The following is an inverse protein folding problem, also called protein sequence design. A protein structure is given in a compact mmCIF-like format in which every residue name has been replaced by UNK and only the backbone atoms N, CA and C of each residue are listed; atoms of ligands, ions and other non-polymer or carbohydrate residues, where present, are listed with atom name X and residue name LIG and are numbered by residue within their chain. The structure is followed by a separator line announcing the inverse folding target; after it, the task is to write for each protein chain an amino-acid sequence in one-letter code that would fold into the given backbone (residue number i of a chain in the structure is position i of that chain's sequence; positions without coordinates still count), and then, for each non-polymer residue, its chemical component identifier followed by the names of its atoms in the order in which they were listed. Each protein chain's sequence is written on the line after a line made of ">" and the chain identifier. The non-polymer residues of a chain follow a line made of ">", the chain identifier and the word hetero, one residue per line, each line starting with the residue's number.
data_IF_421404466146
#
_entry.id   IF_421404466146
#
_cell.length_a   1.000
_cell.length_b   1.000
_cell.length_c   1.000
_cell.angle_alpha   90.00
_cell.angle_beta   90.00
_cell.angle_gamma   90.00
#
_symmetry.space_group_name_H-M   'P 1'
#
loop_
_entity.id
_entity.type
_entity.pdbx_description
1 polymer ?
#
# COMPACT_ATOMS: atom_id res chain seq x y z
N UNK A 1 9.47 2.87 5.22
CA UNK A 1 8.60 2.39 4.65
C UNK A 1 7.83 3.66 3.58
N UNK A 2 7.62 3.50 2.20
CA UNK A 2 7.14 4.53 1.68
C UNK A 2 5.66 3.83 0.92
N UNK A 3 4.74 4.60 1.04
CA UNK A 3 3.73 4.40 0.05
C UNK A 3 3.12 5.62 -1.21
N UNK A 4 3.12 4.86 -1.94
CA UNK A 4 3.31 5.77 -3.06
C UNK A 4 2.05 5.72 -4.26
N UNK A 5 1.67 6.51 -4.88
CA UNK A 5 0.27 7.09 -5.59
C UNK A 5 -0.71 8.05 -5.07
N UNK A 6 -2.30 6.97 -5.17
CA UNK A 6 -3.20 7.80 -5.21
C UNK A 6 -3.30 7.52 -3.57
N UNK A 7 -3.36 8.77 -2.63
CA UNK A 7 -3.42 8.15 -1.18
C UNK A 7 -4.58 8.60 -0.77
N UNK A 8 -5.07 10.10 -1.51
CA UNK A 8 -6.52 11.00 -1.47
C UNK A 8 -7.61 9.85 -1.12
N UNK A 9 -7.76 8.68 -1.86
CA UNK A 9 -8.42 7.80 -2.70
C UNK A 9 -8.51 6.20 -1.90
N UNK A 10 -7.03 6.15 -1.67
CA UNK A 10 -6.87 5.04 -1.00
C UNK A 10 -7.18 4.31 -0.08
N UNK A 11 -8.58 3.24 0.40
CA UNK A 11 -8.49 2.76 1.27
C UNK A 11 -7.25 1.95 1.95
N UNK A 12 -6.35 1.01 1.29
CA UNK A 12 -5.16 0.41 1.20
C UNK A 12 -4.09 1.30 1.71
N UNK A 13 -3.88 2.22 1.91
CA UNK A 13 -3.28 3.27 2.05
C UNK A 13 -3.62 3.91 3.73
N UNK A 14 -4.32 3.69 3.47
CA UNK A 14 -5.33 4.85 5.31
C UNK A 14 -5.14 3.42 6.38
N UNK A 15 -5.36 2.47 5.45
CA UNK A 15 -5.54 0.93 6.69
C UNK A 15 -4.20 0.54 7.20
N UNK A 16 -3.11 0.84 5.90
CA UNK A 16 -1.67 0.60 6.34
C UNK A 16 -1.20 1.57 7.06
N UNK A 17 -1.21 2.82 6.72
CA UNK A 17 -0.74 3.85 7.63
C UNK A 17 -1.19 3.70 9.55
N UNK A 18 -2.73 3.58 9.19
CA UNK A 18 -3.06 2.99 10.85
C UNK A 18 -3.04 2.06 11.39
N UNK A 19 -2.53 0.65 10.51
CA UNK A 19 -1.90 -0.52 11.41
C UNK A 19 -0.32 -0.32 11.52
N UNK A 20 0.58 0.19 10.68
CA UNK A 20 1.53 0.28 10.66
C UNK A 20 2.43 1.47 12.14
N UNK A 21 1.22 2.73 12.18
CA UNK A 21 1.44 3.29 13.31
C UNK A 21 1.23 2.11 14.41
N UNK A 22 0.25 1.71 14.73
CA UNK A 22 0.33 1.01 15.90
C UNK A 22 1.00 0.01 16.05
N UNK A 23 1.37 -0.85 14.91
CA UNK A 23 2.58 -1.76 15.42
C UNK A 23 3.82 -0.71 15.45
N UNK A 24 4.19 0.47 15.73
CA UNK A 24 5.30 1.26 16.06
C UNK A 24 6.13 1.37 14.68
N UNK A 25 5.91 1.36 13.40
CA UNK A 25 6.77 1.80 12.91
C UNK A 25 6.97 2.98 13.01
N UNK A 26 8.42 3.38 13.23
CA UNK A 26 9.00 4.43 13.25
C UNK A 26 9.23 5.40 12.15
N UNK A 27 9.34 5.04 10.64
CA UNK A 27 8.95 5.90 9.47
C UNK A 27 7.65 5.62 8.22
N UNK A 28 7.26 6.21 8.60
CA UNK A 28 5.88 5.75 7.28
C UNK A 28 6.15 7.47 6.18
N UNK A 29 6.40 6.41 5.22
CA UNK A 29 5.95 7.91 3.85
C UNK A 29 4.93 7.71 3.45
N UNK A 30 4.52 8.97 2.80
CA UNK A 30 3.21 8.99 1.87
C UNK A 30 4.11 9.84 0.60
N UNK A 31 3.91 9.66 -0.54
CA UNK A 31 4.48 10.24 -1.55
C UNK A 31 3.64 10.22 -2.73
N UNK A 32 3.29 11.47 -3.45
CA UNK A 32 2.77 11.12 -4.30
C UNK A 32 2.41 12.66 -5.08
N UNK A 33 1.93 13.02 -5.81
CA UNK A 33 1.78 14.32 -6.50
C UNK A 33 0.71 15.31 -5.41
N UNK A 34 0.50 16.49 -5.69
CA UNK A 34 -0.03 17.16 -4.12
C UNK A 34 -1.73 17.38 -4.65
N UNK A 35 -2.06 16.83 -5.52
CA UNK A 35 -3.45 16.48 -5.87
C UNK A 35 -4.07 15.36 -5.34
N UNK A 36 -3.07 14.19 -5.22
CA UNK A 36 -3.58 12.65 -4.76
C UNK A 36 -3.03 12.64 -3.33
N UNK A 37 -2.63 13.93 -2.93
CA UNK A 37 -2.45 13.90 -1.71
C UNK A 37 -3.60 14.61 -0.60
N UNK A 38 -4.34 13.73 0.62
CA UNK A 38 -5.03 14.53 1.41
C UNK A 38 -4.60 15.11 2.39
N UNK A 39 -5.34 16.44 2.37
CA UNK A 39 -5.10 17.39 3.48
C UNK A 39 -5.01 17.32 4.59
N UNK A 40 -3.56 16.97 5.34
CA UNK A 40 -3.32 16.45 7.04
C UNK A 40 -3.11 15.18 7.46
N UNK A 41 -3.17 14.62 6.01
CA UNK A 41 -2.67 13.34 6.09
C UNK A 41 -1.48 12.89 7.18
N UNK A 42 -0.49 14.16 7.56
CA UNK A 42 0.53 13.51 8.64
C UNK A 42 -0.09 13.38 10.24
N UNK A 43 -1.21 13.87 10.04
CA UNK A 43 -2.27 13.66 11.59
C UNK A 43 -2.11 11.89 11.36
N UNK A 44 -1.67 10.96 10.82
CA UNK A 44 -1.39 9.38 11.11
C UNK A 44 -0.56 8.74 10.89
N UNK A 45 0.80 10.05 11.44
CA UNK A 45 1.73 9.84 11.72
C UNK A 45 2.74 9.52 10.53
N UNK A 46 2.15 9.91 9.65
CA UNK A 46 3.08 10.04 8.58
C UNK A 46 3.66 11.28 7.86
N UNK A 47 5.16 10.80 7.48
CA UNK A 47 5.70 12.12 6.54
C UNK A 47 5.44 11.85 5.03
N UNK A 48 4.80 13.37 4.57
CA UNK A 48 4.46 13.54 3.15
C UNK A 48 5.53 14.02 2.38
N UNK A 49 5.89 13.26 1.09
CA UNK A 49 6.78 13.32 -0.02
C UNK A 49 5.98 13.71 -1.38
N UNK A 50 6.80 15.17 -2.01
CA UNK A 50 6.07 15.15 -3.42
C UNK A 50 6.99 14.46 -4.50
N UNK A 51 8.36 14.48 -4.02
CA UNK A 51 9.89 13.81 -4.68
C UNK A 51 9.58 12.23 -4.55
N UNK A 52 9.75 11.90 -5.90
CA UNK A 52 10.02 10.38 -5.52
C UNK A 52 11.17 9.64 -4.63
N UNK A 53 12.28 10.33 -5.33
CA UNK A 53 13.39 9.92 -5.23
C UNK A 53 13.76 10.38 -3.31
N UNK A 54 13.46 11.31 -3.24
CA UNK A 54 13.66 11.52 -1.75
C UNK A 54 12.82 11.01 -1.12
N UNK A 55 11.61 10.52 -1.09
CA UNK A 55 10.84 9.81 -0.69
C UNK A 55 11.18 8.49 -0.14
N UNK A 56 12.13 7.76 -1.32
CA UNK A 56 12.17 6.36 -1.42
C UNK A 56 13.88 6.25 -0.77
N UNK A 57 14.36 7.53 -0.58
CA UNK A 57 15.73 7.34 0.19
C UNK A 57 15.96 6.52 1.78
N UNK A 58 17.00 5.42 1.82
CA UNK A 58 16.43 4.50 2.71
C UNK A 58 15.58 3.80 2.98
N UNK A 59 14.26 3.65 2.45
CA UNK A 59 13.24 2.72 2.99
C UNK A 59 13.71 1.51 3.05
N UNK A 60 13.13 0.60 3.63
CA UNK A 60 12.85 -1.02 4.00
C UNK A 60 12.14 -1.49 2.91
N UNK A 61 10.84 -0.75 2.70
CA UNK A 61 9.67 -1.12 1.80
C UNK A 61 8.86 -0.32 1.15
N UNK A 62 8.32 -0.55 -0.24
CA UNK A 62 8.21 0.17 -1.41
C UNK A 62 6.62 -0.37 -1.81
N UNK A 63 5.51 0.39 -1.19
CA UNK A 63 3.89 0.24 -1.27
C UNK A 63 3.90 1.00 -2.63
N UNK A 64 3.54 0.05 -3.69
CA UNK A 64 3.42 1.07 -4.95
C UNK A 64 1.47 0.80 -5.15
N UNK A 65 0.71 2.13 -5.04
CA UNK A 65 -0.71 2.43 -5.03
C UNK A 65 -1.38 2.06 -6.93
N UNK A 66 -2.17 1.27 -7.34
CA UNK A 66 -2.69 1.34 -8.60
C UNK A 66 -3.43 3.03 -8.99
N UNK A 67 -3.20 2.90 -10.01
CA UNK A 67 -3.54 4.34 -10.53
C UNK A 67 -4.81 3.97 -11.08
N UNK A 68 -5.61 4.42 -10.77
CA UNK A 68 -7.00 4.53 -11.31
C UNK A 68 -7.57 5.61 -12.67
N UNK A 69 -7.83 5.35 -13.92
CA UNK A 69 -7.75 6.05 -15.22
C UNK A 69 -8.96 7.35 -14.74
N UNK A 70 -10.11 7.53 -14.08
CA UNK A 70 -10.76 7.95 -13.48
C UNK A 70 -9.87 9.56 -13.11
N UNK A 71 -9.44 9.58 -12.32
CA UNK A 71 -8.81 10.74 -12.15
C UNK A 71 -7.93 11.19 -12.98
N UNK A 72 -7.74 11.25 -13.94
CA UNK A 72 -7.38 12.03 -15.16
C UNK A 72 -8.57 12.59 -15.68
N UNK A 73 -9.64 11.95 -16.05
CA UNK A 73 -11.02 12.50 -16.27
C UNK A 73 -11.23 13.54 -15.29
N UNK A 74 -11.20 13.75 -13.90
CA UNK A 74 -11.54 14.44 -12.84
C UNK A 74 -10.22 15.63 -12.55
N UNK A 75 -9.57 16.37 -13.65
CA UNK A 75 -8.21 17.19 -13.49
C UNK A 75 -7.24 17.00 -12.49
N UNK A 76 -7.59 15.67 -11.75
CA UNK A 76 -6.36 15.16 -10.86
C UNK A 76 -5.12 14.93 -11.30
N UNK A 77 -4.94 14.56 -12.55
CA UNK A 77 -3.75 14.39 -12.93
C UNK A 77 -3.80 14.03 -14.49
N UNK A 78 -2.26 14.90 -15.44
CA UNK A 78 -2.69 15.31 -16.35
C UNK A 78 -2.35 14.20 -17.74
N UNK A 79 -1.76 13.59 -16.77
CA UNK A 79 -1.81 11.98 -18.16
C UNK A 79 -0.76 10.70 -17.41
N UNK A 80 -1.45 9.55 -17.60
CA UNK A 80 -0.58 8.30 -16.92
C UNK A 80 0.94 7.93 -17.34
N UNK A 81 1.09 8.83 -18.80
CA UNK A 81 2.66 9.00 -18.69
C UNK A 81 3.37 9.83 -17.90
N UNK A 82 2.81 11.01 -17.68
CA UNK A 82 3.27 12.13 -16.97
C UNK A 82 3.64 11.57 -15.53
N UNK A 83 2.38 10.96 -14.74
CA UNK A 83 2.68 9.75 -13.75
C UNK A 83 3.85 8.94 -13.41
N UNK A 84 3.52 8.27 -14.33
CA UNK A 84 4.89 7.36 -14.60
C UNK A 84 6.29 7.86 -14.69
N UNK A 85 6.11 8.76 -15.32
CA UNK A 85 7.22 10.00 -15.62
C UNK A 85 7.70 10.52 -14.23
N UNK A 86 6.71 10.84 -13.60
CA UNK A 86 7.22 11.69 -12.33
C UNK A 86 7.57 10.39 -11.30
N UNK A 87 5.97 9.57 -10.81
CA UNK A 87 6.00 8.80 -9.81
C UNK A 87 5.86 7.09 -9.71
N UNK A 88 6.40 6.99 -11.46
CA UNK A 88 6.31 5.42 -11.93
C UNK A 88 7.79 4.68 -11.06
N UNK A 89 7.65 3.85 -10.62
CA UNK A 89 8.96 2.89 -9.63
C UNK A 89 9.29 2.19 -11.06
N UNK A 90 10.93 2.62 -11.09
CA UNK A 90 11.42 2.11 -12.24
C UNK A 90 12.66 1.50 -10.99
N UNK A 91 13.14 0.31 -12.35
CA UNK A 91 14.79 -0.03 -11.60
C UNK A 91 15.36 1.05 -10.98
N UNK A 92 15.88 2.16 -11.85
CA UNK A 92 16.50 3.33 -11.65
C UNK A 92 16.40 3.85 -10.01
N UNK A 93 15.40 4.46 -9.70
CA UNK A 93 14.59 4.91 -8.44
C UNK A 93 14.54 3.71 -7.48
N UNK A 94 14.08 2.46 -7.65
CA UNK A 94 14.38 1.53 -6.40
C UNK A 94 15.74 1.51 -6.03
N UNK A 95 17.21 1.86 -6.91
CA UNK A 95 18.31 2.12 -6.00
C UNK A 95 18.27 2.98 -5.16
N UNK A 96 17.52 3.77 -5.12
CA UNK A 96 17.53 5.13 -3.70
C UNK A 96 17.10 4.50 -2.99
N UNK A 97 16.09 3.13 -2.83
CA UNK A 97 15.53 2.56 -1.58
C UNK A 97 16.94 1.96 -1.29
N UNK A 98 16.69 0.77 0.16
CA UNK A 98 17.87 0.07 0.18
C UNK A 98 18.01 -1.05 -0.42
N UNK A 99 19.36 -1.74 -0.43
CA UNK A 99 19.70 -2.61 -1.69
C UNK A 99 18.81 -3.86 -1.13
N UNK A 100 18.18 -3.82 -0.18
CA UNK A 100 17.56 -5.39 0.32
C UNK A 100 15.53 -4.85 0.49
N UNK A 101 15.61 -3.75 -0.15
CA UNK A 101 13.86 -3.17 0.07
C UNK A 101 13.07 -4.07 -0.36
N UNK A 102 11.90 -4.25 -0.44
CA UNK A 102 11.28 -4.93 -0.91
C UNK A 102 9.70 -3.70 -1.11
N UNK A 103 9.26 -4.65 -2.73
CA UNK A 103 8.34 -4.23 -3.60
C UNK A 103 7.30 -5.08 -3.22
N UNK A 104 5.86 -4.18 -2.73
CA UNK A 104 4.67 -4.60 -2.65
C UNK A 104 3.70 -3.71 -3.25
N UNK A 105 2.27 -4.43 -4.28
CA UNK A 105 1.32 -3.70 -4.40
C UNK A 105 0.00 -4.62 -4.79
N UNK A 106 -1.07 -3.44 -4.26
CA UNK A 106 -2.48 -4.52 -3.78
C UNK A 106 -3.03 -5.29 -4.79
N UNK A 107 -2.73 -4.79 -6.36
CA UNK A 107 -3.11 -5.35 -6.98
C UNK A 107 -4.40 -4.58 -7.85
N UNK A 108 -5.05 -4.73 -8.71
CA UNK A 108 -4.60 -5.50 -10.28
C UNK A 108 -3.48 -4.10 -10.62
N UNK A 109 -1.67 -4.95 -11.07
CA UNK A 109 -0.84 -4.00 -11.39
C UNK A 109 -1.18 -3.06 -13.31
N UNK A 110 -0.84 -1.60 -12.98
CA UNK A 110 -0.73 -1.09 -14.37
C UNK A 110 0.75 -1.05 -14.51
N UNK A 111 1.23 -1.88 -15.41
CA UNK A 111 2.38 -1.95 -15.90
C UNK A 111 2.96 -0.62 -16.71
N UNK A 112 3.88 -0.05 -16.41
CA UNK A 112 4.45 1.41 -17.42
C UNK A 112 3.52 2.14 -17.07
N UNK A 113 2.50 2.58 -16.17
CA UNK A 113 2.16 3.50 -15.24
C UNK A 113 2.18 3.81 -13.65
N UNK A 114 2.17 2.95 -13.21
CA UNK A 114 2.71 3.35 -11.30
C UNK A 114 4.34 2.17 -11.57
N UNK A 115 4.58 0.91 -11.86
CA UNK A 115 5.56 0.40 -12.05
C UNK A 115 5.85 -0.02 -13.13
N UNK A 116 7.27 -0.19 -13.68
CA UNK A 116 8.02 -0.92 -14.48
C UNK A 116 7.91 -2.29 -14.28
N UNK A 117 7.91 -3.38 -15.66
CA UNK A 117 7.79 -4.84 -15.36
C UNK A 117 9.18 -5.10 -15.00
N UNK A 118 9.99 -5.18 -15.09
CA UNK A 118 10.93 -5.76 -14.22
C UNK A 118 11.04 -5.37 -12.80
N UNK A 119 10.73 -4.17 -12.43
CA UNK A 119 10.36 -4.28 -11.02
C UNK A 119 9.55 -5.04 -10.33
N UNK A 120 8.10 -5.04 -11.05
CA UNK A 120 7.29 -5.49 -10.65
C UNK A 120 7.32 -7.22 -10.29
N UNK A 121 8.62 -7.77 -11.14
CA UNK A 121 8.39 -9.32 -11.80
C UNK A 121 9.97 -9.14 -10.71
N UNK A 122 10.51 -8.47 -10.46
CA UNK A 122 12.23 -8.29 -10.39
C UNK A 122 12.39 -9.19 -8.62
N UNK A 123 13.77 -9.05 -8.63
CA UNK A 123 14.39 -10.10 -7.21
C UNK A 123 13.61 -9.51 -5.55
N UNK A 124 13.32 -7.72 -5.74
CA UNK A 124 12.97 -7.19 -4.57
C UNK A 124 11.17 -7.47 -4.43
N UNK A 125 10.86 -8.09 -6.05
CA UNK A 125 9.07 -8.15 -5.88
C UNK A 125 8.58 -9.13 -4.63
N UNK A 126 7.91 -8.93 -4.13
CA UNK A 126 6.91 -10.01 -3.03
C UNK A 126 5.34 -9.59 -3.57
N UNK A 127 4.83 -8.97 -4.70
CA UNK A 127 3.58 -8.62 -5.01
C UNK A 127 2.72 -10.28 -5.09
N UNK A 128 3.68 -11.59 -5.79
CA UNK A 128 2.51 -12.95 -6.00
C UNK A 128 2.29 -13.08 -4.79
N UNK A 129 3.63 -13.22 -3.98
CA UNK A 129 3.49 -13.82 -2.37
C UNK A 129 2.84 -12.65 -1.73
N UNK A 130 2.20 -11.63 -1.93
CA UNK A 130 0.71 -10.93 -1.05
C UNK A 130 -0.29 -11.68 -1.13
N UNK A 131 -0.35 -12.15 -2.97
CA UNK A 131 -1.51 -13.28 -3.29
C UNK A 131 -1.68 -14.37 -2.41
N UNK A 132 -0.60 -14.89 -2.38
CA UNK A 132 -0.75 -16.31 -1.77
C UNK A 132 -1.07 -15.55 -0.15
N UNK A 133 -0.09 -15.39 0.50
CA UNK A 133 -1.02 -14.34 1.89
C UNK A 133 -2.30 -13.92 2.23
N UNK A 134 -2.44 -13.43 1.00
CA UNK A 134 -4.06 -13.08 1.41
C UNK A 134 -5.23 -14.25 1.72
N UNK A 135 -4.68 -15.91 1.19
CA UNK A 135 -5.67 -16.53 1.21
C UNK A 135 -5.07 -17.06 2.79
N UNK A 136 -4.14 -17.35 3.08
CA UNK A 136 -3.77 -17.69 5.04
C UNK A 136 -4.50 -16.77 5.60
N UNK A 137 -4.22 -15.21 5.66
CA UNK A 137 -4.62 -13.84 6.25
C UNK A 137 -6.40 -14.57 6.29
N UNK A 138 -7.01 -14.88 5.32
CA UNK A 138 -8.73 -14.15 5.10
C UNK A 138 -9.12 -15.52 6.08
N UNK A 139 -8.77 -17.23 5.71
CA UNK A 139 -8.89 -18.09 6.30
C UNK A 139 -8.49 -18.03 8.05
N UNK A 140 -7.59 -17.51 8.60
CA UNK A 140 -7.66 -16.88 9.98
C UNK A 140 -8.73 -15.81 10.45
N UNK A 141 -8.88 -15.03 9.40
CA UNK A 141 -10.28 -14.00 9.81
C UNK A 141 -11.08 -14.54 10.35
N UNK A 142 -11.53 -15.70 9.27
CA UNK A 142 -12.83 -16.38 9.17
C UNK A 142 -13.12 -17.32 10.22
N UNK A 143 -11.71 -17.97 10.28
CA UNK A 143 -11.67 -19.03 11.75
C UNK A 143 -11.63 -18.31 12.89
N UNK A 144 -11.62 -16.85 12.92
CA UNK A 144 -11.47 -16.13 14.43
C UNK A 144 -12.91 -15.11 14.67
N UNK A 145 -13.55 -15.11 13.31
CA UNK A 145 -14.37 -14.63 13.60
C UNK A 145 -15.62 -16.16 14.13
N UNK A 146 -15.64 -17.33 13.11
CA UNK A 146 -16.46 -18.38 13.16
C UNK A 146 -16.03 -19.20 15.13
N UNK A 147 -15.06 -18.74 15.48
CA UNK A 147 -14.57 -19.26 16.93
C UNK A 147 -15.34 -18.20 18.08
N UNK A 148 -15.28 -17.20 18.04
CA UNK A 148 -16.51 -16.15 18.68
C UNK A 148 -18.28 -16.64 18.83
N UNK A 149 -18.70 -16.70 17.59
CA UNK A 149 -20.01 -16.74 17.22
C UNK A 149 -19.96 -18.28 17.83
N UNK A 150 -18.96 -19.50 18.06
CA UNK A 150 -19.85 -20.75 18.09
C UNK A 150 -19.79 -20.52 20.04
N UNK A 151 -18.48 -19.85 20.30
CA UNK A 151 -18.51 -19.97 21.93
C UNK A 151 -19.96 -18.73 22.52
N UNK A 152 -20.39 -18.10 21.73
CA UNK A 152 -21.08 -17.03 21.97
C UNK A 152 -22.75 -18.16 21.83
N UNK A 153 -22.93 -18.98 21.37
CA UNK A 153 -23.84 -20.10 21.04
C UNK A 153 -23.56 -21.46 22.41
N UNK A 154 -22.60 -21.71 22.58
CA UNK A 154 -21.97 -22.63 23.64
C UNK A 154 -22.43 -22.00 24.87
N UNK A 155 -21.99 -20.69 25.39
CA UNK A 155 -22.34 -20.02 26.19
C UNK A 155 -24.07 -19.63 26.46
N UNK A 156 -24.79 -19.78 25.79
CA UNK A 156 -26.13 -19.19 25.13
C UNK A 156 -26.79 -20.77 25.72
N UNK A 157 -26.59 -21.86 24.81
CA UNK A 157 -26.86 -23.31 25.72
C UNK A 157 -26.89 -23.51 27.24
N UNK A 158 -25.96 -23.26 27.64
CA UNK A 158 -25.39 -23.65 29.09
C UNK A 158 -25.77 -22.84 29.86
N UNK A 159 -26.44 -21.25 29.75
CA UNK A 159 -26.92 -20.85 30.64
C UNK A 159 -28.99 -20.87 30.57
N UNK A 160 -29.48 -21.68 29.48
CA UNK A 160 -30.54 -21.88 29.02
C UNK A 160 -31.35 -22.62 29.79
N UNK A 161 -30.14 -24.00 30.25
CA UNK A 161 -30.20 -25.18 30.95
C UNK A 161 -30.89 -24.59 33.04
#
# INVERSE_FOLDING_TARGET
>A
MAIVGDILHSRVARSNMLALQALGCPDIRVIGPKTLLPVGVEQYGVKVYTDLNEGLKDVDVVIMLRLQRERMTGGLLPSEGEFYRLFGLTTARLAAAKPDAIVMHPGPINRGVEIESAVADGAHSVILNQVTYGIAIRMAVLSMAMSGQNAQRQFEQENAQ
#
